data_IF_943952021915
#
_entry.id   IF_943952021915
#
_cell.length_a   1.000
_cell.length_b   1.000
_cell.length_c   1.000
_cell.angle_alpha   90.00
_cell.angle_beta   90.00
_cell.angle_gamma   90.00
#
_symmetry.space_group_name_H-M   'P 1'
#
loop_
_entity.id
_entity.type
_entity.pdbx_description
1 polymer ?
#
# COMPACT_ATOMS: atom_id res chain seq x y z
N UNK A 1 -0.64 -7.16 -7.94
CA UNK A 1 -2.02 -7.79 -7.80
C UNK A 1 -1.97 -8.73 -8.25
N UNK A 2 -1.73 -9.76 -8.98
CA UNK A 2 -2.48 -11.15 -9.41
C UNK A 2 -2.73 -11.52 -7.98
N UNK A 3 -2.45 -11.63 -7.16
CA UNK A 3 -2.58 -12.75 -5.64
C UNK A 3 -3.88 -11.75 -5.39
N UNK A 4 -4.43 -10.30 -5.33
CA UNK A 4 -5.29 -10.30 -4.89
C UNK A 4 -6.89 -9.96 -6.28
N UNK A 5 -6.08 -10.50 -7.23
CA UNK A 5 -7.33 -11.04 -8.25
C UNK A 5 -8.21 -12.28 -7.89
N UNK A 6 -7.14 -13.23 -7.62
CA UNK A 6 -7.27 -14.85 -7.23
C UNK A 6 -7.97 -14.63 -5.78
N UNK A 7 -7.51 -14.02 -5.04
CA UNK A 7 -8.32 -13.51 -3.59
C UNK A 7 -10.00 -12.83 -3.70
N UNK A 8 -9.95 -12.08 -4.75
CA UNK A 8 -11.31 -11.51 -4.82
C UNK A 8 -12.43 -12.74 -5.77
N UNK A 9 -11.79 -13.41 -6.60
CA UNK A 9 -12.33 -14.52 -7.25
C UNK A 9 -12.65 -15.48 -6.56
N UNK A 10 -12.28 -16.00 -5.56
CA UNK A 10 -11.94 -17.13 -4.58
C UNK A 10 -13.24 -16.24 -3.14
N UNK A 11 -13.20 -14.90 -3.03
CA UNK A 11 -14.61 -14.47 -2.09
C UNK A 11 -15.59 -14.35 -2.91
N UNK A 12 -15.84 -14.72 -4.06
CA UNK A 12 -17.12 -14.31 -4.96
C UNK A 12 -17.42 -15.94 -5.50
N UNK A 13 -16.71 -17.16 -5.41
CA UNK A 13 -17.07 -18.26 -5.13
C UNK A 13 -17.51 -18.70 -4.06
N UNK A 14 -17.80 -18.13 -2.50
CA UNK A 14 -17.68 -17.91 -1.56
C UNK A 14 -16.85 -19.13 -0.39
N UNK A 15 -15.93 -18.84 -1.18
CA UNK A 15 -14.62 -19.15 0.35
C UNK A 15 -14.70 -18.47 1.27
N UNK A 16 -14.13 -18.93 2.07
CA UNK A 16 -13.76 -18.14 3.75
C UNK A 16 -12.20 -18.81 4.33
N UNK A 17 -11.30 -17.25 3.92
CA UNK A 17 -9.81 -17.89 4.50
C UNK A 17 -9.39 -17.06 4.85
N UNK A 18 -8.04 -17.02 5.42
CA UNK A 18 -6.97 -16.01 6.25
C UNK A 18 -5.77 -15.95 5.18
N UNK A 19 -5.44 -14.30 5.43
CA UNK A 19 -4.12 -14.47 4.11
C UNK A 19 -3.18 -13.49 5.00
N UNK A 20 -1.98 -13.86 4.84
CA UNK A 20 -0.58 -13.16 5.35
C UNK A 20 -0.90 -11.93 4.81
N UNK A 21 0.41 -11.04 5.13
CA UNK A 21 0.81 -10.50 4.47
C UNK A 21 1.77 -10.59 3.26
N UNK A 22 1.79 -9.89 2.23
CA UNK A 22 2.71 -10.46 0.95
C UNK A 22 3.88 -9.84 1.38
N UNK A 23 5.07 -11.09 0.90
CA UNK A 23 6.39 -10.48 1.16
C UNK A 23 6.81 -11.16 -0.51
N UNK A 24 8.03 -10.11 -0.32
CA UNK A 24 9.25 -10.30 -1.74
C UNK A 24 9.69 -11.52 -1.39
N UNK A 25 10.02 -11.80 -2.70
CA UNK A 25 10.65 -13.22 -2.74
C UNK A 25 12.55 -12.90 -3.23
N UNK A 26 13.31 -12.70 -1.77
CA UNK A 26 14.58 -12.56 -2.32
C UNK A 26 15.28 -13.87 -3.00
N UNK A 27 16.41 -13.19 -3.68
CA UNK A 27 17.05 -14.00 -4.81
C UNK A 27 18.79 -14.13 -3.83
N UNK A 28 19.47 -15.14 -4.09
CA UNK A 28 20.42 -14.91 -4.05
C UNK A 28 21.54 -14.75 -5.40
N UNK A 29 21.97 -14.28 -5.68
CA UNK A 29 22.62 -13.64 -7.26
C UNK A 29 24.03 -13.61 -6.60
N UNK A 30 25.26 -14.10 -7.33
CA UNK A 30 26.23 -14.08 -7.16
C UNK A 30 26.94 -13.72 -5.75
N UNK A 31 26.00 -14.31 -4.73
CA UNK A 31 26.48 -14.72 -3.41
C UNK A 31 25.83 -13.29 -3.14
N UNK A 32 25.12 -12.83 -3.74
CA UNK A 32 24.57 -11.21 -2.98
C UNK A 32 22.95 -11.04 -2.45
N UNK A 33 22.27 -10.97 -1.40
CA UNK A 33 20.71 -10.99 -1.51
C UNK A 33 20.27 -9.65 -2.54
N UNK A 34 19.33 -10.23 -3.43
CA UNK A 34 18.62 -9.45 -4.50
C UNK A 34 17.26 -9.46 -4.16
N UNK A 35 16.75 -8.01 -4.16
CA UNK A 35 15.01 -8.52 -4.57
C UNK A 35 14.48 -7.47 -5.51
N UNK A 36 13.33 -8.29 -5.85
CA UNK A 36 12.73 -8.02 -7.38
C UNK A 36 12.33 -6.53 -7.09
N UNK A 37 12.62 -5.87 -8.72
CA UNK A 37 12.13 -4.50 -8.77
C UNK A 37 11.22 -4.06 -10.20
N UNK A 38 10.65 -3.21 -10.14
CA UNK A 38 9.65 -3.01 -10.97
C UNK A 38 9.74 -1.61 -11.04
N UNK A 39 9.42 -1.92 -12.77
CA UNK A 39 9.76 -0.06 -13.24
C UNK A 39 7.66 0.22 -13.25
N UNK A 40 7.72 1.01 -12.33
CA UNK A 40 6.41 1.98 -11.85
C UNK A 40 6.48 3.34 -13.47
N UNK A 41 5.83 2.93 -14.02
CA UNK A 41 4.76 4.21 -14.72
C UNK A 41 4.03 5.01 -14.77
N UNK A 42 4.05 6.37 -14.40
CA UNK A 42 3.16 7.42 -13.71
C UNK A 42 2.70 8.14 -14.44
N UNK A 43 1.56 8.52 -15.11
CA UNK A 43 1.02 9.88 -15.59
C UNK A 43 0.25 10.90 -14.45
N UNK A 44 0.41 12.18 -14.38
CA UNK A 44 -0.17 12.70 -13.81
C UNK A 44 -0.05 14.24 -14.36
N UNK A 45 -1.20 15.03 -14.07
CA UNK A 45 -0.92 16.76 -14.21
C UNK A 45 0.01 17.00 -13.31
N UNK A 46 0.80 18.29 -13.84
CA UNK A 46 2.08 18.43 -13.09
C UNK A 46 1.92 19.34 -12.03
N UNK A 47 0.50 19.63 -11.70
CA UNK A 47 0.25 20.51 -10.13
C UNK A 47 0.66 18.56 -8.83
N UNK A 48 0.39 17.83 -9.34
CA UNK A 48 0.89 16.80 -8.65
C UNK A 48 1.73 15.53 -8.34
N UNK A 49 3.12 16.11 -9.50
CA UNK A 49 4.34 15.42 -9.29
C UNK A 49 5.09 15.41 -8.44
N UNK A 50 4.93 16.82 -7.64
CA UNK A 50 5.66 17.13 -6.22
C UNK A 50 5.74 16.20 -5.47
N UNK A 51 4.02 16.12 -5.17
CA UNK A 51 3.33 15.32 -4.15
C UNK A 51 3.84 13.58 -4.24
N UNK A 52 3.66 12.95 -5.83
CA UNK A 52 3.95 11.63 -5.73
C UNK A 52 5.55 11.50 -5.91
N UNK A 53 6.51 12.07 -6.00
CA UNK A 53 7.73 12.43 -6.07
C UNK A 53 7.92 12.08 -4.32
N UNK A 54 7.89 13.19 -3.71
CA UNK A 54 7.66 12.95 -2.30
C UNK A 54 7.47 12.11 -1.89
N UNK A 55 6.41 11.05 -1.86
CA UNK A 55 6.39 10.18 -1.59
C UNK A 55 6.68 8.91 -1.81
N UNK A 56 7.40 8.90 -2.68
CA UNK A 56 7.82 7.89 -3.91
C UNK A 56 9.66 7.89 -3.47
N UNK A 57 9.80 8.41 -2.48
CA UNK A 57 11.63 8.85 -2.14
C UNK A 57 11.91 7.61 -1.29
N UNK A 58 11.13 7.91 -0.53
CA UNK A 58 11.08 7.52 1.25
C UNK A 58 11.19 5.50 1.06
N UNK A 59 9.93 5.36 -0.39
CA UNK A 59 10.37 4.14 -0.55
C UNK A 59 11.42 3.14 -1.60
N UNK A 60 12.36 4.37 -1.98
CA UNK A 60 14.03 3.85 -2.62
C UNK A 60 13.20 3.80 -4.30
N UNK A 61 12.72 4.33 -4.84
CA UNK A 61 12.37 4.99 -5.95
C UNK A 61 13.55 5.45 -6.49
N UNK A 62 13.78 4.80 -8.05
CA UNK A 62 14.93 5.90 -8.59
C UNK A 62 14.48 6.29 -9.82
N UNK A 63 14.21 7.76 -10.04
CA UNK A 63 13.99 8.12 -11.38
C UNK A 63 14.64 7.85 -12.42
N UNK A 64 13.92 7.09 -13.09
CA UNK A 64 14.62 6.66 -14.71
C UNK A 64 14.35 7.73 -15.81
N UNK A 65 13.30 8.09 -16.19
CA UNK A 65 12.84 8.84 -16.50
C UNK A 65 11.48 9.62 -16.64
N UNK A 66 11.44 11.28 -17.18
CA UNK A 66 10.40 12.39 -16.82
C UNK A 66 10.15 13.01 -18.01
N UNK A 67 9.39 12.83 -18.86
CA UNK A 67 9.17 13.79 -19.83
C UNK A 67 7.57 14.24 -19.78
N UNK A 68 7.37 15.55 -19.77
CA UNK A 68 6.24 16.52 -19.99
C UNK A 68 5.95 16.56 -21.05
N UNK A 69 4.61 16.57 -21.30
CA UNK A 69 3.81 16.71 -22.60
C UNK A 69 3.33 18.09 -22.20
N UNK A 70 3.47 18.87 -23.28
CA UNK A 70 2.76 20.09 -23.87
C UNK A 70 0.94 20.27 -23.27
N UNK A 71 0.44 19.07 -23.24
CA UNK A 71 -0.93 19.13 -22.39
C UNK A 71 -1.04 19.19 -21.01
N UNK A 72 -0.09 19.92 -20.29
CA UNK A 72 -0.26 19.67 -18.75
C UNK A 72 0.32 18.39 -17.86
N UNK A 73 0.64 17.63 -18.84
CA UNK A 73 0.50 16.11 -18.02
C UNK A 73 1.91 15.64 -18.26
N UNK A 74 3.06 14.75 -16.62
CA UNK A 74 3.87 14.43 -16.87
C UNK A 74 4.18 12.98 -17.06
N UNK A 75 5.08 12.35 -17.60
CA UNK A 75 4.78 10.71 -17.63
C UNK A 75 6.55 10.93 -17.11
N UNK A 76 6.17 9.66 -15.52
CA UNK A 76 7.41 9.65 -14.80
C UNK A 76 7.90 7.64 -14.84
N UNK A 77 9.07 8.00 -15.41
CA UNK A 77 8.94 6.29 -15.03
C UNK A 77 10.84 6.00 -13.46
N UNK A 78 10.10 5.13 -13.38
CA UNK A 78 10.78 4.90 -11.61
C UNK A 78 11.30 2.99 -11.38
N UNK A 79 12.08 2.96 -11.22
CA UNK A 79 12.62 1.94 -10.29
C UNK A 79 12.41 1.69 -9.20
N UNK A 80 11.83 0.96 -8.79
CA UNK A 80 11.28 0.58 -7.40
C UNK A 80 11.69 -0.82 -6.80
N UNK A 81 12.09 -1.04 -5.55
CA UNK A 81 11.87 -2.02 -5.48
C UNK A 81 10.29 -2.42 -5.29
N UNK A 82 9.59 -4.23 -5.10
CA UNK A 82 8.92 -4.61 -5.03
C UNK A 82 7.52 -3.92 -3.69
N UNK A 83 8.78 -4.42 -2.86
CA UNK A 83 8.06 -3.89 -1.45
C UNK A 83 8.06 -2.94 -1.04
N UNK A 84 8.26 -1.59 -1.76
CA UNK A 84 8.24 -0.06 -1.60
C UNK A 84 7.00 0.15 -2.17
N UNK A 85 6.52 -0.36 -3.38
CA UNK A 85 5.01 -0.75 -3.78
C UNK A 85 3.92 -1.06 -3.36
N UNK A 86 4.12 -1.55 -1.96
CA UNK A 86 2.94 -2.55 -1.83
C UNK A 86 2.40 -1.16 -0.49
N UNK A 87 1.16 -1.11 -0.75
CA UNK A 87 0.19 -0.18 -0.46
C UNK A 87 0.41 1.41 -0.63
N UNK A 88 1.44 1.21 -1.89
CA UNK A 88 1.43 3.13 -2.58
C UNK A 88 -0.32 3.17 -3.18
N UNK A 89 -0.77 2.07 -3.84
CA UNK A 89 -2.02 2.46 -5.09
C UNK A 89 -2.79 3.29 -4.29
N UNK A 90 -3.37 3.00 -2.85
CA UNK A 90 -4.14 3.85 -2.50
C UNK A 90 -3.94 5.22 -2.12
N UNK A 91 -3.11 5.38 -1.61
CA UNK A 91 -2.00 6.71 -1.34
C UNK A 91 -1.32 7.40 -2.38
N UNK A 92 -1.06 6.85 -3.99
CA UNK A 92 -1.35 7.78 -5.20
C UNK A 92 -2.98 8.14 -5.19
N UNK A 93 -3.49 7.34 -5.13
CA UNK A 93 -4.70 7.83 -5.54
C UNK A 93 -5.48 9.14 -4.99
N UNK A 94 -4.99 9.05 -3.24
CA UNK A 94 -5.34 9.99 -2.31
C UNK A 94 -4.53 11.63 -3.19
N UNK A 95 -3.16 11.34 -3.11
CA UNK A 95 -2.43 12.63 -3.51
C UNK A 95 -2.82 12.80 -5.17
N UNK A 96 -3.21 12.28 -5.91
CA UNK A 96 -3.67 12.51 -7.07
C UNK A 96 -5.13 12.51 -7.56
N UNK A 97 -5.93 13.12 -6.43
CA UNK A 97 -7.58 12.92 -6.24
C UNK A 97 -8.06 12.33 -7.19
N UNK A 98 -7.56 11.40 -7.79
CA UNK A 98 -8.18 10.37 -8.91
C UNK A 98 -7.71 10.48 -10.07
N UNK A 99 -6.75 11.76 -10.34
CA UNK A 99 -6.21 12.36 -11.70
C UNK A 99 -4.99 11.63 -12.90
N UNK A 100 -4.34 10.74 -11.33
CA UNK A 100 -3.49 9.40 -11.72
C UNK A 100 -3.38 8.57 -12.28
N UNK A 101 -2.89 8.17 -13.85
CA UNK A 101 -2.67 6.68 -13.97
C UNK A 101 -0.96 6.29 -13.37
N UNK A 102 -1.41 4.98 -12.90
CA UNK A 102 0.21 4.56 -12.83
C UNK A 102 -0.41 2.85 -13.30
N UNK A 103 0.69 2.38 -13.64
CA UNK A 103 0.88 0.61 -13.92
C UNK A 103 2.72 0.63 -13.50
N UNK A 104 2.70 -1.07 -13.36
CA UNK A 104 4.21 -1.70 -13.20
C UNK A 104 4.04 -2.54 -13.81
N UNK A 105 5.61 -2.76 -13.65
CA UNK A 105 5.87 -3.80 -14.18
C UNK A 105 6.89 -4.46 -14.33
N UNK A 106 7.25 -5.85 -13.51
CA UNK A 106 8.73 -6.58 -13.16
C UNK A 106 9.60 -6.29 -14.40
N UNK A 107 10.98 -5.72 -13.77
CA UNK A 107 12.01 -4.98 -14.68
C UNK A 107 13.04 -6.46 -14.37
N UNK A 108 13.51 -6.62 -12.63
CA UNK A 108 14.92 -7.65 -12.98
C UNK A 108 15.16 -7.71 -11.50
N UNK A 109 15.94 -8.48 -10.77
CA UNK A 109 16.71 -8.59 -9.75
C UNK A 109 17.70 -8.00 -9.34
N UNK A 110 17.68 -6.69 -8.80
CA UNK A 110 18.57 -5.85 -8.21
C UNK A 110 19.31 -6.27 -6.84
N UNK A 111 20.63 -5.71 -6.43
CA UNK A 111 20.89 -6.63 -5.10
C UNK A 111 20.03 -4.97 -4.01
N UNK A 112 19.83 -5.78 -2.63
CA UNK A 112 18.73 -5.29 -1.59
C UNK A 112 19.06 -3.73 -1.39
N UNK A 113 18.35 -3.10 -1.62
CA UNK A 113 18.59 -1.41 -1.82
C UNK A 113 17.84 -0.67 -0.04
N UNK A 114 17.90 -1.79 0.75
CA UNK A 114 18.22 -1.54 2.30
C UNK A 114 16.48 -1.40 2.57
N UNK A 115 16.61 -1.20 4.05
CA UNK A 115 15.26 -0.76 4.60
C UNK A 115 14.06 0.29 4.33
N UNK A 116 13.06 0.07 4.30
CA UNK A 116 11.69 0.40 3.95
C UNK A 116 10.72 1.05 4.56
N UNK A 117 10.76 1.90 5.69
CA UNK A 117 10.08 1.77 6.62
C UNK A 117 7.89 1.69 6.08
N UNK A 118 7.42 0.78 6.59
CA UNK A 118 6.47 0.46 5.95
C UNK A 118 5.07 0.32 6.57
N UNK A 119 5.25 0.72 7.69
CA UNK A 119 4.18 1.69 8.99
C UNK A 119 4.54 1.91 10.19
N UNK A 120 3.67 3.67 10.27
CA UNK A 120 3.66 4.68 11.64
C UNK A 120 3.00 4.02 12.21
N UNK A 121 1.48 3.36 12.18
CA UNK A 121 0.64 3.52 12.52
C UNK A 121 0.62 2.18 13.41
N UNK A 122 0.04 2.37 14.53
CA UNK A 122 -0.29 1.29 15.61
C UNK A 122 -1.99 0.33 15.41
N UNK A 123 -2.28 -0.40 15.76
CA UNK A 123 -3.42 -1.24 15.88
C UNK A 123 -4.60 -0.90 17.32
N UNK A 124 -5.46 -0.85 17.27
CA UNK A 124 -6.55 -0.93 18.01
C UNK A 124 -7.55 -2.31 18.01
N UNK A 125 -6.86 -2.85 19.06
CA UNK A 125 -7.89 -4.51 18.84
C UNK A 125 -8.76 -4.50 20.13
N UNK A 126 -9.61 -5.28 19.43
CA UNK A 126 -10.77 -5.66 20.42
C UNK A 126 -10.50 -7.04 21.61
N UNK A 127 -10.99 -6.21 22.60
CA UNK A 127 -9.97 -7.55 24.22
C UNK A 127 -11.09 -8.49 23.93
N UNK A 128 -12.61 -8.28 23.96
CA UNK A 128 -13.40 -9.10 23.87
C UNK A 128 -14.18 -9.37 22.97
N UNK A 129 -15.06 -10.74 22.52
CA UNK A 129 -16.65 -10.80 21.95
C UNK A 129 -17.49 -10.49 22.40
N UNK A 130 -18.30 -9.38 21.47
CA UNK A 130 -18.99 -8.80 22.12
C UNK A 130 -20.35 -8.00 20.54
N UNK A 131 -21.08 -7.10 20.73
CA UNK A 131 -21.69 -6.27 20.21
C UNK A 131 -20.87 -4.72 20.33
N UNK A 132 -20.12 -3.88 19.04
CA UNK A 132 -19.29 -2.37 19.42
C UNK A 132 -21.14 -1.81 19.43
N UNK A 133 -20.74 -1.47 21.15
CA UNK A 133 -22.08 -0.04 21.71
C UNK A 133 -21.03 1.01 21.08
N UNK A 134 -22.29 1.90 20.71
CA UNK A 134 -21.92 3.18 20.38
C UNK A 134 -20.72 4.40 21.36
N UNK A 135 -21.43 4.15 22.81
CA UNK A 135 -20.15 4.24 23.91
C UNK A 135 -19.29 4.31 23.92
N UNK A 136 -18.90 2.62 23.71
CA UNK A 136 -17.32 2.23 23.43
C UNK A 136 -16.58 3.02 22.39
N UNK A 137 -17.27 2.97 21.06
CA UNK A 137 -17.00 3.20 19.92
C UNK A 137 -16.26 5.13 19.97
N UNK A 138 -17.48 5.61 20.88
CA UNK A 138 -17.11 7.12 20.76
C UNK A 138 -16.07 7.69 21.74
N UNK A 139 -15.72 6.77 22.52
CA UNK A 139 -14.14 6.99 23.36
C UNK A 139 -13.06 6.45 22.51
N UNK A 140 -13.21 5.17 21.91
CA UNK A 140 -12.23 4.49 21.25
C UNK A 140 -11.47 5.30 20.34
N UNK A 141 -12.63 6.19 19.46
CA UNK A 141 -11.99 6.94 18.22
C UNK A 141 -11.58 8.38 18.67
N UNK A 142 -11.59 8.75 20.01
CA UNK A 142 -10.31 9.31 20.41
C UNK A 142 -8.76 9.17 20.54
N UNK A 143 -8.70 8.00 20.16
CA UNK A 143 -7.01 6.98 20.30
C UNK A 143 -7.18 6.73 18.54
N UNK A 144 -7.59 7.28 17.62
CA UNK A 144 -7.35 6.93 16.12
C UNK A 144 -8.84 6.59 15.49
N UNK A 145 -8.64 6.34 14.27
CA UNK A 145 -9.32 6.03 13.03
C UNK A 145 -10.16 4.85 13.36
N UNK A 146 -11.47 3.85 13.64
CA UNK A 146 -12.03 3.15 13.83
C UNK A 146 -12.75 2.64 12.60
N UNK A 147 -12.62 1.14 11.92
CA UNK A 147 -13.24 0.74 10.81
C UNK A 147 -14.28 0.00 11.02
N UNK A 148 -15.04 -0.03 11.86
CA UNK A 148 -16.77 -0.51 12.85
C UNK A 148 -17.37 0.36 13.40
N UNK A 149 -18.59 0.53 12.89
CA UNK A 149 -19.60 0.93 13.70
C UNK A 149 -20.41 0.66 14.73
N UNK A 150 -21.13 1.19 15.01
CA UNK A 150 -22.15 0.63 16.58
C UNK A 150 -23.27 -0.78 15.86
N UNK A 151 -23.14 -1.67 16.65
CA UNK A 151 -23.84 -2.29 16.41
C UNK A 151 -22.97 -3.90 15.35
N UNK A 152 -21.74 -3.43 15.44
CA UNK A 152 -21.03 -4.40 14.60
C UNK A 152 -20.34 -6.08 15.91
N UNK A 153 -20.84 -6.72 15.35
CA UNK A 153 -20.17 -8.02 16.27
C UNK A 153 -18.81 -8.29 16.16
N UNK A 154 -18.09 -7.92 17.21
CA UNK A 154 -16.65 -8.35 17.14
C UNK A 154 -16.24 -9.73 18.15
N UNK A 155 -14.69 -9.90 17.51
CA UNK A 155 -14.27 -11.10 18.27
C UNK A 155 -12.86 -10.48 19.28
N UNK A 156 -12.06 -11.22 20.58
CA UNK A 156 -10.83 -10.91 20.70
C UNK A 156 -10.00 -11.17 19.92
N UNK A 157 -9.42 -9.90 19.82
CA UNK A 157 -8.29 -10.09 18.70
C UNK A 157 -8.37 -9.25 17.28
N UNK A 158 -9.69 -9.13 17.23
CA UNK A 158 -10.34 -8.41 15.79
C UNK A 158 -9.78 -6.85 16.12
N UNK A 159 -8.82 -6.65 15.16
CA UNK A 159 -8.58 -4.81 14.76
C UNK A 159 -9.90 -4.01 13.88
N UNK A 160 -9.81 -3.29 15.16
CA UNK A 160 -11.41 -1.92 14.99
C UNK A 160 -11.00 -1.15 14.54
N UNK A 161 -9.62 -0.34 14.45
CA UNK A 161 -9.41 0.64 13.98
C UNK A 161 -7.62 0.91 14.30
N UNK A 162 -7.43 1.97 13.52
CA UNK A 162 -5.75 2.51 13.45
C UNK A 162 -5.43 3.32 14.47
N UNK A 163 -4.46 3.74 15.43
CA UNK A 163 -3.70 4.79 15.78
C UNK A 163 -2.66 4.79 15.28
N UNK A 164 -2.65 6.77 15.41
CA UNK A 164 -1.21 7.83 14.74
C UNK A 164 -0.17 6.88 15.40
#
# INVERSE_FOLDING_TARGET
>A
LHLSILIEEMRRQGYEFQVSSPTVIYKQINGKKCEPIELLMIEVPDSYVGAVMETLGPRKAELTNMGTRNTGTTHLEFKIPARGLMGYRQEFLTDTNGNGIMNSVFDSYEPYKGEIVTRAQGSLIAHEAGVASGYGLFYAQERGRLFIGPGTEVYEGMIVGESP
#
